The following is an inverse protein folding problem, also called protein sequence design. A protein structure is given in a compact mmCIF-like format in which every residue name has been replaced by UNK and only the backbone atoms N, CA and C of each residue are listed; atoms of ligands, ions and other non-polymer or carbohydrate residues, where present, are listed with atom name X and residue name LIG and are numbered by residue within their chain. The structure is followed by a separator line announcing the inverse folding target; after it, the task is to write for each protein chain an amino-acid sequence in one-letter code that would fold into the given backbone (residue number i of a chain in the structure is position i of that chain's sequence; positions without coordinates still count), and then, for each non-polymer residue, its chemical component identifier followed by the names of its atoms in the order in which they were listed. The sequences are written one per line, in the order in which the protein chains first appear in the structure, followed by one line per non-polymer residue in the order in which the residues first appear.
data_IF_978141649621
#
_entry.id   IF_978141649621
#
_cell.length_a   1.000
_cell.length_b   1.000
_cell.length_c   1.000
_cell.angle_alpha   90.00
_cell.angle_beta   90.00
_cell.angle_gamma   90.00
#
_symmetry.space_group_name_H-M   'P 1'
#
loop_
_entity.id
_entity.type
_entity.pdbx_description
1 polymer ?
#
# COMPACT_ATOMS: atom_id res chain seq x y z
N UNK A 1 -4.93 34.06 7.61
CA UNK A 1 -4.31 32.98 6.87
C UNK A 1 -3.30 31.78 8.01
N UNK A 2 -3.91 30.58 8.36
CA UNK A 2 -3.32 29.53 9.49
C UNK A 2 -1.89 29.47 8.84
N UNK A 3 -1.37 29.80 9.83
CA UNK A 3 0.47 29.56 9.52
C UNK A 3 0.65 28.28 10.42
N UNK A 4 1.04 27.17 10.39
CA UNK A 4 1.39 26.50 11.92
C UNK A 4 2.94 25.63 11.42
N UNK A 5 3.29 25.63 12.41
CA UNK A 5 4.44 24.94 13.01
C UNK A 5 4.76 23.83 11.99
N UNK A 6 5.69 23.07 12.16
CA UNK A 6 6.37 21.42 11.68
C UNK A 6 5.18 21.05 13.04
N UNK A 7 5.49 21.44 13.70
CA UNK A 7 4.95 20.13 15.28
C UNK A 7 3.35 20.36 15.52
N UNK A 8 2.96 21.81 15.15
CA UNK A 8 1.51 21.68 14.95
C UNK A 8 1.06 21.03 13.80
N UNK A 9 1.54 20.80 12.57
CA UNK A 9 1.65 20.50 11.60
C UNK A 9 1.28 18.94 11.55
N UNK A 10 2.13 17.93 12.07
CA UNK A 10 2.87 17.00 12.73
C UNK A 10 1.27 16.75 13.63
N UNK A 11 0.67 17.52 14.48
CA UNK A 11 -0.29 17.34 15.20
C UNK A 11 -1.71 16.82 14.54
N UNK A 12 -1.77 18.20 13.59
CA UNK A 12 -2.89 18.21 12.89
C UNK A 12 -3.24 17.28 11.72
N UNK A 13 -1.98 16.86 10.84
CA UNK A 13 -1.86 16.15 10.14
C UNK A 13 -2.11 14.23 10.64
N UNK A 14 -1.59 13.83 12.04
CA UNK A 14 -1.27 12.67 12.37
C UNK A 14 0.10 12.47 11.87
N UNK A 15 0.86 12.68 11.08
CA UNK A 15 2.02 12.60 10.76
C UNK A 15 2.84 12.87 11.28
N UNK A 16 4.23 12.08 11.48
CA UNK A 16 5.50 12.10 12.31
C UNK A 16 6.27 13.58 11.60
N UNK A 17 7.18 14.48 12.89
CA UNK A 17 7.88 15.37 12.10
C UNK A 17 9.04 14.87 11.00
N UNK A 18 9.30 13.54 11.76
CA UNK A 18 10.38 12.71 10.30
C UNK A 18 9.86 12.89 9.71
N UNK A 19 8.43 12.27 8.96
CA UNK A 19 7.78 11.67 7.92
C UNK A 19 7.62 13.04 7.30
N UNK A 20 7.07 14.37 7.62
CA UNK A 20 6.63 15.52 6.90
C UNK A 20 8.20 16.06 6.48
N UNK A 21 9.27 16.17 7.24
CA UNK A 21 10.94 16.25 7.06
C UNK A 21 11.29 15.20 5.73
N UNK A 22 10.76 14.21 5.49
CA UNK A 22 10.79 13.50 4.43
C UNK A 22 10.54 13.56 3.49
N UNK A 23 8.94 13.99 3.23
CA UNK A 23 8.29 14.34 2.37
C UNK A 23 8.30 15.65 1.82
N UNK A 24 8.55 17.08 2.04
CA UNK A 24 9.96 17.99 1.84
C UNK A 24 10.96 17.34 1.30
N UNK A 25 11.82 16.89 1.55
CA UNK A 25 12.88 16.06 1.12
C UNK A 25 12.80 15.75 -0.94
N UNK A 26 11.95 14.94 -0.69
CA UNK A 26 11.20 14.44 -1.60
C UNK A 26 10.24 14.96 -2.91
N UNK A 27 10.26 15.83 -2.53
CA UNK A 27 9.61 17.06 -3.13
C UNK A 27 7.40 16.62 -2.80
N UNK A 28 7.54 16.11 -1.93
CA UNK A 28 5.91 15.48 -1.89
C UNK A 28 5.05 16.66 -1.08
N UNK A 29 5.36 17.68 -0.45
CA UNK A 29 5.43 18.93 -0.18
C UNK A 29 5.99 19.94 -0.55
N UNK A 30 5.85 20.93 -0.87
CA UNK A 30 6.25 22.15 -1.10
C UNK A 30 7.28 22.73 -0.31
N UNK A 31 7.89 23.01 -0.37
CA UNK A 31 9.28 23.72 0.21
C UNK A 31 8.81 24.89 0.77
N UNK A 32 8.83 25.16 2.43
CA UNK A 32 8.11 25.99 2.78
C UNK A 32 9.89 26.72 3.09
N UNK A 33 9.83 28.50 2.87
CA UNK A 33 10.84 29.21 2.93
C UNK A 33 10.82 29.82 4.93
N UNK A 34 11.85 29.87 4.66
CA UNK A 34 12.18 30.47 6.56
C UNK A 34 11.55 32.10 6.50
N UNK A 35 10.80 32.44 7.39
CA UNK A 35 10.73 33.50 7.73
C UNK A 35 11.83 34.78 8.10
N UNK A 36 11.43 35.50 8.28
CA UNK A 36 12.44 36.51 8.88
C UNK A 36 13.34 36.18 10.29
N UNK A 37 12.03 35.58 11.21
CA UNK A 37 12.90 35.00 12.21
C UNK A 37 13.54 33.39 12.19
N UNK A 38 13.78 33.17 11.08
CA UNK A 38 14.24 31.67 10.71
C UNK A 38 13.54 30.64 11.07
N UNK A 39 11.96 30.36 11.21
CA UNK A 39 11.02 29.29 11.11
C UNK A 39 10.31 29.48 10.21
N UNK A 40 9.93 28.10 9.99
CA UNK A 40 9.05 27.61 8.88
C UNK A 40 7.73 27.75 9.17
N UNK A 41 6.68 28.50 8.50
CA UNK A 41 5.50 28.21 8.93
C UNK A 41 4.79 27.88 7.47
N UNK A 42 3.80 26.90 7.55
CA UNK A 42 3.01 25.52 6.48
C UNK A 42 1.48 26.38 6.57
N UNK A 43 1.00 26.65 5.51
CA UNK A 43 -0.07 26.79 4.97
C UNK A 43 -1.01 25.78 5.22
N UNK A 44 -2.52 26.27 5.37
CA UNK A 44 -3.62 25.22 5.06
C UNK A 44 -3.81 24.52 4.31
N UNK A 45 -3.29 24.99 3.05
CA UNK A 45 -3.22 24.16 1.39
C UNK A 45 -2.14 23.01 2.20
N UNK A 46 -1.09 23.01 2.81
CA UNK A 46 0.07 21.85 3.23
C UNK A 46 -1.30 21.04 4.05
N UNK A 47 -1.82 21.47 4.50
CA UNK A 47 -2.23 20.35 5.53
C UNK A 47 -3.30 19.45 4.80
N UNK A 48 -3.91 20.23 3.61
CA UNK A 48 -4.79 19.68 3.36
C UNK A 48 -4.56 18.56 2.26
N UNK A 49 -2.90 18.80 1.16
CA UNK A 49 -2.20 18.47 0.73
C UNK A 49 -2.02 16.76 1.24
N UNK A 50 -1.78 17.23 2.91
CA UNK A 50 -1.25 15.82 3.78
C UNK A 50 -2.50 15.05 4.15
N UNK A 51 -3.47 15.42 4.22
CA UNK A 51 -4.59 14.51 4.52
C UNK A 51 -4.91 13.70 3.10
N UNK A 52 -4.71 14.68 1.56
CA UNK A 52 -4.78 13.59 0.25
C UNK A 52 -3.56 12.31 0.54
N UNK A 53 -2.11 13.16 0.60
CA UNK A 53 -1.14 11.85 0.47
C UNK A 53 -1.35 10.68 2.28
N UNK A 54 -1.88 11.20 2.98
CA UNK A 54 -2.26 10.11 4.03
C UNK A 54 -3.17 8.58 3.49
N UNK A 55 -4.30 9.78 2.72
CA UNK A 55 -5.17 9.03 2.17
C UNK A 55 -4.38 7.76 1.46
N UNK A 56 -3.98 8.35 0.42
CA UNK A 56 -3.15 7.71 -0.90
C UNK A 56 -2.58 6.46 -0.23
N UNK A 57 -1.54 6.83 0.93
CA UNK A 57 -0.72 5.84 1.31
C UNK A 57 -1.95 4.88 2.08
N UNK A 58 -2.81 5.13 3.01
CA UNK A 58 -3.43 4.12 3.48
C UNK A 58 -4.15 3.06 2.18
N UNK A 59 -4.22 3.23 1.03
CA UNK A 59 -4.88 2.63 0.15
C UNK A 59 -3.62 1.53 -0.28
N UNK A 60 -2.46 1.90 0.16
CA UNK A 60 -1.01 1.63 -0.44
C UNK A 60 -0.48 2.00 -1.59
N UNK A 61 -1.07 3.49 -1.90
CA UNK A 61 -0.50 3.95 -3.44
C UNK A 61 0.86 4.58 -3.23
N UNK A 62 1.68 3.92 -4.02
CA UNK A 62 3.11 4.62 -4.18
C UNK A 62 3.22 6.16 -4.24
N UNK A 63 4.18 6.63 -3.61
CA UNK A 63 4.92 7.83 -3.77
C UNK A 63 4.99 8.56 -4.89
N UNK A 64 5.01 7.55 -5.99
CA UNK A 64 5.52 7.97 -7.16
C UNK A 64 4.13 8.39 -7.68
N UNK A 65 2.83 7.31 -7.21
CA UNK A 65 1.81 7.49 -8.14
C UNK A 65 1.11 8.87 -7.05
N UNK A 66 1.75 9.10 -5.99
CA UNK A 66 0.49 10.23 -5.20
C UNK A 66 1.01 11.56 -5.90
N UNK A 67 2.30 11.23 -6.16
CA UNK A 67 3.05 12.76 -6.87
C UNK A 67 2.28 12.77 -8.60
N UNK A 68 1.91 12.25 -9.23
CA UNK A 68 1.17 11.89 -10.38
C UNK A 68 0.31 12.64 -10.14
N UNK A 69 -0.79 11.84 -9.13
CA UNK A 69 -2.49 12.61 -9.02
C UNK A 69 -2.48 13.94 -8.46
N UNK A 70 -1.18 14.67 -7.36
CA UNK A 70 -0.52 16.10 -7.38
C UNK A 70 -0.68 16.74 -8.48
N UNK A 71 -0.16 15.98 -9.28
CA UNK A 71 0.14 16.63 -10.61
C UNK A 71 -1.17 17.24 -11.72
N UNK A 72 -1.96 15.62 -11.92
CA UNK A 72 -3.29 15.61 -12.41
C UNK A 72 -4.07 16.26 -11.99
N UNK A 73 -4.30 16.96 -10.47
CA UNK A 73 -5.24 17.27 -9.86
C UNK A 73 -4.99 18.91 -9.86
N UNK A 74 -3.86 19.68 -10.62
CA UNK A 74 -3.07 20.74 -11.08
C UNK A 74 -3.87 21.18 -12.46
N UNK A 75 -4.07 20.71 -12.71
CA UNK A 75 -5.05 20.40 -14.13
C UNK A 75 -6.68 20.26 -14.19
N UNK A 76 -7.33 20.94 -14.02
CA UNK A 76 -8.71 20.37 -13.47
C UNK A 76 -9.32 20.37 -14.84
N UNK A 77 -9.08 20.32 -15.79
CA UNK A 77 -10.11 20.88 -17.97
C UNK A 77 -9.44 19.08 -18.55
N UNK A 78 -8.17 18.34 -17.50
CA UNK A 78 -7.94 17.17 -18.40
C UNK A 78 -8.85 16.47 -17.52
N UNK A 79 -9.03 15.19 -18.46
CA UNK A 79 -10.01 13.94 -18.38
C UNK A 79 -9.55 13.14 -17.12
N UNK A 80 -10.37 12.32 -16.40
CA UNK A 80 -10.25 11.72 -15.20
C UNK A 80 -9.32 10.14 -15.93
N UNK A 81 -9.07 9.89 -16.82
CA UNK A 81 -9.26 8.52 -17.46
C UNK A 81 -7.51 8.18 -16.83
N UNK A 82 -6.70 8.74 -16.91
CA UNK A 82 -5.65 8.54 -16.03
C UNK A 82 -5.53 8.17 -14.76
N UNK A 83 -6.31 8.96 -14.22
CA UNK A 83 -6.69 8.40 -12.84
C UNK A 83 -7.40 6.96 -12.37
N UNK A 84 -8.51 6.89 -13.27
CA UNK A 84 -9.49 5.90 -13.48
C UNK A 84 -8.23 4.66 -13.79
N UNK A 85 -7.73 4.68 -14.90
CA UNK A 85 -6.64 3.48 -14.89
C UNK A 85 -5.63 3.03 -13.83
N UNK A 86 -5.19 4.54 -13.34
CA UNK A 86 -4.38 4.07 -12.26
C UNK A 86 -5.08 3.37 -11.09
N UNK A 87 -5.92 3.65 -10.57
CA UNK A 87 -7.08 2.85 -9.48
C UNK A 87 -7.42 1.49 -10.27
N UNK A 88 -7.91 1.21 -11.49
CA UNK A 88 -7.56 -0.30 -12.07
C UNK A 88 -6.58 -1.14 -11.91
N UNK A 89 -5.49 -0.47 -12.46
CA UNK A 89 -4.22 -1.42 -11.56
C UNK A 89 -4.05 -1.64 -10.38
N UNK A 90 -3.94 -0.61 -8.98
CA UNK A 90 -4.21 -1.00 -7.69
C UNK A 90 -5.49 -2.00 -7.61
N UNK A 91 -6.45 -1.64 -8.43
CA UNK A 91 -7.82 -3.12 -7.80
C UNK A 91 -7.10 -4.04 -8.47
N UNK A 92 -6.63 -4.10 -9.96
CA UNK A 92 -6.06 -5.76 -10.17
C UNK A 92 -4.57 -6.16 -9.38
N UNK A 93 -3.74 -5.63 -8.82
CA UNK A 93 -2.78 -6.15 -7.53
C UNK A 93 -3.42 -6.71 -6.62
N UNK A 94 -4.42 -5.64 -5.99
CA UNK A 94 -5.22 -6.03 -4.39
C UNK A 94 -6.19 -7.61 -4.84
N UNK A 95 -7.02 -7.50 -5.74
CA UNK A 95 -7.16 -8.71 -6.70
C UNK A 95 -6.50 -10.26 -6.72
N UNK A 96 -4.98 -10.04 -7.08
CA UNK A 96 -3.82 -11.47 -7.42
C UNK A 96 -3.43 -11.65 -6.13
N UNK A 97 -3.49 -10.46 -5.35
CA UNK A 97 -3.08 -10.86 -3.37
C UNK A 97 -4.10 -11.33 -3.27
N UNK A 98 -5.54 -10.89 -2.82
CA UNK A 98 -6.22 -12.15 -2.32
C UNK A 98 -6.65 -13.35 -3.45
N UNK A 99 -6.32 -13.61 -4.45
CA UNK A 99 -6.38 -14.70 -4.85
C UNK A 99 -4.67 -15.45 -4.11
N UNK A 100 -4.20 -15.32 -4.45
CA UNK A 100 -3.00 -15.62 -3.77
C UNK A 100 -2.53 -16.14 -2.23
N UNK A 101 -3.45 -15.64 -1.51
CA UNK A 101 -3.46 -15.59 -0.60
C UNK A 101 -4.67 -16.61 0.18
N UNK A 102 -6.07 -16.31 -0.62
CA UNK A 102 -6.38 -17.55 -0.57
C UNK A 102 -6.46 -18.85 -1.10
N UNK A 103 -5.51 -19.20 -2.18
CA UNK A 103 -4.69 -20.30 -2.56
C UNK A 103 -3.57 -21.06 -1.32
N UNK A 104 -3.11 -20.20 -0.95
CA UNK A 104 -1.95 -20.22 0.28
C UNK A 104 -3.03 -20.79 1.58
N UNK A 105 -4.43 -20.23 1.85
CA UNK A 105 -5.20 -20.53 3.27
C UNK A 105 -5.82 -21.82 2.63
N UNK A 106 -5.52 -22.27 1.33
CA UNK A 106 -6.22 -23.75 0.89
C UNK A 106 -5.58 -24.48 1.29
N UNK A 107 -4.06 -24.08 1.32
CA UNK A 107 -2.78 -25.43 0.66
C UNK A 107 -3.11 -25.69 2.54
N UNK A 108 -2.92 -24.21 3.12
CA UNK A 108 -2.51 -24.77 5.03
C UNK A 108 -3.61 -25.04 5.74
N UNK A 109 -5.08 -25.17 4.94
CA UNK A 109 -6.03 -25.93 5.52
C UNK A 109 -6.04 -27.17 5.03
N UNK A 110 -5.86 -27.45 3.64
CA UNK A 110 -5.47 -28.77 3.19
C UNK A 110 -4.49 -29.70 4.63
N UNK A 111 -3.55 -29.27 4.86
CA UNK A 111 -2.14 -29.51 5.02
C UNK A 111 -2.62 -29.73 6.82
N UNK A 112 -3.35 -28.56 7.13
CA UNK A 112 -3.92 -29.07 8.79
C UNK A 112 -4.82 -30.11 8.66
N UNK A 113 -5.55 -30.49 7.62
CA UNK A 113 -6.59 -31.84 7.69
C UNK A 113 -6.06 -32.90 7.72
N UNK A 114 -4.31 -33.14 7.26
CA UNK A 114 -4.18 -34.10 7.11
C UNK A 114 -3.48 -34.63 8.82
N UNK A 115 -3.70 -34.14 9.87
CA UNK A 115 -3.46 -34.79 11.03
C UNK A 115 -4.94 -34.09 11.78
N UNK A 116 -5.29 -35.22 12.70
CA UNK A 116 -6.37 -35.62 13.61
C UNK A 116 -5.80 -35.26 14.83
N UNK A 117 -6.67 -35.02 16.08
CA UNK A 117 -6.15 -34.89 17.40
C UNK A 117 -5.49 -35.93 17.91
N UNK A 118 -4.28 -35.80 18.80
CA UNK A 118 -3.66 -36.75 19.67
C UNK A 118 -3.01 -37.72 19.20
N UNK A 119 -2.24 -37.52 18.11
CA UNK A 119 -1.13 -37.97 17.36
C UNK A 119 0.07 -37.78 17.93
N UNK A 120 1.15 -38.71 18.37
CA UNK A 120 2.40 -38.91 18.24
C UNK A 120 3.23 -37.57 16.98
N UNK A 121 4.66 -37.28 17.53
CA UNK A 121 5.28 -36.73 16.23
C UNK A 121 5.67 -37.36 15.41
N UNK A 122 5.83 -38.50 15.22
CA UNK A 122 5.96 -39.72 14.34
C UNK A 122 4.81 -40.16 13.44
N UNK A 123 3.72 -40.01 13.91
CA UNK A 123 2.41 -39.78 13.62
C UNK A 123 1.97 -38.69 13.14
N UNK A 124 2.43 -37.80 12.62
CA UNK A 124 1.80 -36.43 12.71
C UNK A 124 1.84 -36.30 10.63
N UNK A 125 0.71 -36.46 10.07
CA UNK A 125 0.55 -36.58 9.17
C UNK A 125 0.86 -35.01 8.10
N UNK A 126 0.66 -34.07 9.39
CA UNK A 126 1.33 -32.56 8.60
C UNK A 126 3.17 -32.74 8.25
N UNK A 127 3.53 -33.21 8.93
CA UNK A 127 4.80 -33.27 9.05
C UNK A 127 5.47 -34.29 8.14
N UNK A 128 4.74 -35.46 7.80
CA UNK A 128 4.97 -36.60 6.37
C UNK A 128 4.19 -35.85 5.98
N UNK A 129 3.73 -34.69 5.33
CA UNK A 129 3.36 -34.59 4.35
C UNK A 129 4.35 -33.15 3.34
N UNK A 130 4.86 -32.54 4.59
CA UNK A 130 5.73 -31.68 4.33
C UNK A 130 7.27 -31.92 4.01
N UNK A 131 7.43 -33.38 4.50
CA UNK A 131 8.78 -33.75 4.44
C UNK A 131 8.29 -34.85 3.03
N UNK A 132 7.58 -34.92 2.74
CA UNK A 132 7.63 -35.47 0.98
C UNK A 132 7.99 -34.18 0.00
N UNK A 133 8.72 -34.43 -0.72
CA UNK A 133 9.22 -33.34 -1.64
C UNK A 133 7.65 -32.89 -2.46
N UNK A 134 7.25 -31.80 -2.59
CA UNK A 134 5.90 -31.58 -3.32
C UNK A 134 5.77 -31.96 -4.77
N UNK A 135 5.38 -33.42 -5.29
CA UNK A 135 5.57 -33.40 -6.80
C UNK A 135 3.64 -32.53 -6.84
N UNK A 136 4.16 -31.41 -7.27
CA UNK A 136 2.94 -30.54 -7.89
C UNK A 136 2.35 -31.32 -8.85
N UNK A 137 1.34 -32.10 -8.68
CA UNK A 137 0.40 -33.04 -9.58
C UNK A 137 -0.60 -31.43 -10.06
N UNK A 138 0.01 -29.99 -10.63
CA UNK A 138 -1.31 -29.34 -11.16
C UNK A 138 -1.43 -29.86 -12.44
N UNK A 139 -2.32 -31.14 -12.89
CA UNK A 139 -3.13 -31.15 -13.88
C UNK A 139 -3.70 -29.57 -14.41
N UNK A 140 -3.55 -29.46 -15.75
CA UNK A 140 -4.42 -29.03 -16.60
C UNK A 140 -5.70 -27.87 -16.63
N UNK A 141 -4.92 -26.41 -16.74
CA UNK A 141 -6.05 -25.87 -17.58
C UNK A 141 -5.76 -25.92 -19.04
N UNK A 142 -5.97 -26.30 -19.67
CA UNK A 142 -5.91 -26.20 -21.57
C UNK A 142 -6.86 -25.45 -21.83
N UNK A 143 -6.38 -24.47 -22.73
CA UNK A 143 -6.88 -23.55 -23.84
C UNK A 143 -6.21 -21.90 -24.07
N UNK A 144 -6.13 -21.76 -25.18
CA UNK A 144 -6.29 -22.43 -26.59
C UNK A 144 -5.40 -21.39 -27.80
N UNK A 145 -4.17 -22.26 -28.26
CA UNK A 145 -3.80 -21.94 -29.49
C UNK A 145 -4.17 -20.54 -30.01
N UNK A 146 -3.81 -19.51 -31.02
CA UNK A 146 -3.48 -18.65 -32.32
C UNK A 146 -2.80 -18.23 -32.47
#
# INVERSE_FOLDING_TARGET
MANFTIGQLAKKSGVSVDTLRYYEKIGLLEKVQRTSGNYRYYSEQILSDLFFVKHCRELGITIQDIQKLKDLAKSPNQTCEEVDHLIDQYLAEVSQKIKNLEHLKQDLTHLKQQCSQHRTIEQCGILKELNHPLECEHESHQHKKA
#
